data_IF_869944707464
#
_entry.id   IF_869944707464
#
_cell.length_a   1.000
_cell.length_b   1.000
_cell.length_c   1.000
_cell.angle_alpha   90.00
_cell.angle_beta   90.00
_cell.angle_gamma   90.00
#
_symmetry.space_group_name_H-M   'P 1'
#
loop_
_entity.id
_entity.type
_entity.pdbx_description
1 polymer ?
#
# COMPACT_ATOMS: atom_id res chain seq x y z
N UNK A 1 -6.45 -12.43 14.63
CA UNK A 1 -5.83 -11.75 16.01
C UNK A 1 -5.82 -12.55 17.17
N UNK A 2 -6.41 -13.78 17.70
CA UNK A 2 -5.96 -14.38 18.12
C UNK A 2 -4.53 -14.67 18.52
N UNK A 3 -4.21 -15.26 17.26
CA UNK A 3 -2.86 -16.07 17.24
C UNK A 3 -1.48 -14.64 17.05
N UNK A 4 -1.89 -13.49 17.36
CA UNK A 4 -1.39 -12.42 16.98
C UNK A 4 -1.02 -12.47 18.27
N UNK A 5 -1.79 -12.33 19.05
CA UNK A 5 -1.95 -12.11 20.56
C UNK A 5 -0.94 -13.06 21.60
N UNK A 6 -1.29 -14.12 20.91
CA UNK A 6 -0.89 -15.39 21.63
C UNK A 6 1.09 -15.42 21.34
N UNK A 7 1.21 -15.09 20.26
CA UNK A 7 2.63 -15.17 19.47
C UNK A 7 3.39 -13.58 20.18
N UNK A 8 2.55 -12.50 20.47
CA UNK A 8 3.26 -11.23 20.90
C UNK A 8 3.71 -10.41 19.97
N UNK A 9 2.86 -10.66 18.81
CA UNK A 9 2.99 -9.43 17.41
C UNK A 9 3.02 -8.36 18.14
N UNK A 10 4.07 -7.38 17.76
CA UNK A 10 4.34 -5.99 18.75
C UNK A 10 3.46 -5.05 18.54
N UNK A 11 3.08 -5.21 16.89
CA UNK A 11 2.15 -3.94 16.54
C UNK A 11 1.04 -4.29 15.65
N UNK A 12 -0.53 -4.17 16.19
CA UNK A 12 -1.44 -4.12 15.40
C UNK A 12 -2.35 -2.92 14.85
N UNK A 13 -2.23 -2.56 13.77
CA UNK A 13 -2.83 -1.91 12.46
C UNK A 13 -4.89 -2.16 13.03
N UNK A 14 -5.16 -1.28 13.88
CA UNK A 14 -6.43 -1.57 13.34
C UNK A 14 -7.42 -1.00 12.86
N UNK A 15 -8.03 -1.50 11.67
CA UNK A 15 -8.25 -0.93 10.64
C UNK A 15 -10.27 -0.06 10.64
N UNK A 16 -10.61 -0.91 11.59
CA UNK A 16 -12.47 -0.61 12.04
C UNK A 16 -12.91 -0.19 13.61
N UNK A 17 -13.78 -0.32 13.85
CA UNK A 17 -14.79 0.09 14.80
C UNK A 17 -14.91 -1.28 15.46
N UNK A 18 -15.21 -2.06 14.52
CA UNK A 18 -15.49 -3.65 15.01
C UNK A 18 -14.21 -4.79 15.60
N UNK A 19 -12.65 -4.07 14.81
CA UNK A 19 -11.86 -4.52 14.68
C UNK A 19 -11.32 -4.20 16.71
N UNK A 20 -11.40 -3.03 16.69
CA UNK A 20 -11.21 -2.46 17.99
C UNK A 20 -12.03 -3.45 18.88
N UNK A 21 -13.14 -3.28 18.95
CA UNK A 21 -14.24 -3.79 19.79
C UNK A 21 -13.62 -5.55 19.69
N UNK A 22 -13.30 -6.37 18.67
CA UNK A 22 -12.78 -7.51 18.92
C UNK A 22 -11.67 -7.49 19.72
N UNK A 23 -10.19 -6.90 19.19
CA UNK A 23 -9.37 -7.00 20.25
C UNK A 23 -9.46 -6.58 21.68
N UNK A 24 -10.38 -5.45 21.81
CA UNK A 24 -10.19 -5.15 23.30
C UNK A 24 -10.84 -6.69 23.85
N UNK A 25 -12.27 -6.79 23.16
CA UNK A 25 -12.56 -8.61 24.21
C UNK A 25 -11.93 -9.75 23.96
N UNK A 26 -10.81 -9.88 23.03
CA UNK A 26 -9.97 -10.94 23.21
C UNK A 26 -8.70 -10.50 24.33
N UNK A 27 -8.15 -9.16 24.44
CA UNK A 27 -7.25 -8.73 25.37
C UNK A 27 -7.88 -8.44 26.53
N UNK A 28 -9.01 -8.52 27.08
CA UNK A 28 -9.92 -8.52 28.47
C UNK A 28 -9.94 -10.50 28.65
N UNK A 29 -10.01 -11.19 27.46
CA UNK A 29 -10.42 -12.20 27.89
C UNK A 29 -8.74 -13.43 28.45
N UNK A 30 -8.22 -12.80 27.56
CA UNK A 30 -6.12 -13.45 27.49
C UNK A 30 -5.43 -12.50 28.52
N UNK A 31 -6.28 -11.71 29.45
CA UNK A 31 -5.23 -11.03 30.25
C UNK A 31 -4.22 -10.15 29.58
N UNK A 32 -4.10 -9.86 28.68
CA UNK A 32 -2.97 -9.29 27.91
C UNK A 32 -2.95 -7.68 27.24
N UNK A 33 -1.75 -6.74 27.26
CA UNK A 33 -2.14 -6.20 26.35
C UNK A 33 -0.97 -6.05 24.85
N UNK A 34 -1.68 -4.93 24.28
CA UNK A 34 -0.74 -4.73 23.00
C UNK A 34 -1.00 -3.33 22.48
N UNK A 35 0.43 -2.90 21.80
CA UNK A 35 0.23 -1.57 21.35
C UNK A 35 -0.25 -1.52 20.13
N UNK A 36 -0.87 -0.68 19.07
CA UNK A 36 -1.35 -0.24 17.94
C UNK A 36 -1.26 0.79 17.73
N UNK A 37 -1.80 0.89 15.91
CA UNK A 37 -1.90 2.07 15.16
C UNK A 37 -3.03 2.02 15.55
N UNK A 38 -3.79 3.18 14.76
CA UNK A 38 -4.88 3.49 14.08
C UNK A 38 -4.61 3.24 12.76
N UNK A 39 -5.81 2.97 11.36
CA UNK A 39 -5.55 3.05 10.29
C UNK A 39 -6.54 4.27 9.75
N UNK A 40 -6.32 5.44 9.26
CA UNK A 40 -6.93 6.68 9.37
C UNK A 40 -6.62 6.99 7.48
N UNK A 41 -7.78 6.76 7.07
CA UNK A 41 -8.31 7.49 5.33
C UNK A 41 -7.89 8.74 5.73
N UNK A 42 -7.09 9.46 5.13
CA UNK A 42 -6.94 10.85 4.95
C UNK A 42 -7.75 11.59 3.80
N UNK A 43 -8.08 11.16 3.20
CA UNK A 43 -9.37 11.50 1.83
C UNK A 43 -8.49 12.25 0.76
N UNK A 44 -7.25 11.86 0.48
CA UNK A 44 -5.80 12.17 -0.43
C UNK A 44 -6.66 11.80 -1.96
N UNK A 45 -6.73 13.31 -2.84
CA UNK A 45 -7.45 12.68 -4.17
C UNK A 45 -6.02 12.77 -5.12
N UNK A 46 -5.25 10.95 -5.23
CA UNK A 46 -4.32 11.38 -5.77
C UNK A 46 -5.01 10.99 -7.71
N UNK A 47 -4.24 11.92 -8.46
CA UNK A 47 -4.49 11.83 -9.92
C UNK A 47 -4.05 10.84 -10.71
N UNK A 48 -3.89 9.93 -10.27
CA UNK A 48 -3.63 8.25 -10.45
C UNK A 48 -5.03 7.52 -10.90
N UNK A 49 -5.23 6.42 -12.07
CA UNK A 49 -6.38 6.02 -12.07
C UNK A 49 -7.43 5.45 -11.14
N UNK A 50 -8.66 5.91 -11.14
CA UNK A 50 -9.88 5.63 -10.44
C UNK A 50 -10.05 4.20 -9.48
N UNK A 51 -8.75 3.69 -10.29
CA UNK A 51 -8.61 1.98 -9.65
C UNK A 51 -7.39 1.61 -9.19
N UNK A 52 -6.62 2.82 -8.58
CA UNK A 52 -5.34 3.01 -7.91
C UNK A 52 -5.64 3.47 -6.64
N UNK A 53 -6.78 4.49 -6.49
CA UNK A 53 -7.34 5.43 -5.14
C UNK A 53 -7.70 4.44 -4.20
N UNK A 54 -6.64 4.15 -3.32
CA UNK A 54 -6.94 3.30 -1.84
C UNK A 54 -7.79 4.20 -0.87
N UNK A 55 -7.67 5.55 -0.62
CA UNK A 55 -7.75 6.76 0.18
C UNK A 55 -9.02 7.74 -0.34
N UNK A 56 -10.43 7.48 -0.83
CA UNK A 56 -11.00 8.15 -1.26
C UNK A 56 -12.40 8.30 -0.27
N UNK A 57 -13.10 8.75 -0.37
CA UNK A 57 -14.37 9.01 0.98
C UNK A 57 -15.09 7.62 1.28
N UNK A 58 -15.04 6.49 -0.08
CA UNK A 58 -15.65 5.67 -0.67
C UNK A 58 -14.76 4.33 -0.10
N UNK A 59 -13.47 4.10 0.46
CA UNK A 59 -12.55 3.29 1.15
C UNK A 59 -13.12 2.68 1.86
N UNK A 60 -13.07 1.35 1.63
CA UNK A 60 -13.60 0.43 3.04
C UNK A 60 -12.24 0.69 3.95
N UNK A 61 -11.39 0.96 3.60
CA UNK A 61 -9.89 1.35 4.91
C UNK A 61 -9.71 1.95 5.37
N UNK A 62 -9.61 2.05 6.87
CA UNK A 62 -9.34 3.31 7.69
C UNK A 62 -10.51 3.59 8.01
N UNK A 63 -10.68 4.39 9.06
CA UNK A 63 -11.64 5.04 9.34
C UNK A 63 -11.21 7.06 9.35
N UNK A 64 -12.79 6.82 8.16
CA UNK A 64 -12.42 8.56 7.53
C UNK A 64 -12.21 9.91 8.61
N UNK A 65 -10.90 10.55 8.29
CA UNK A 65 -10.45 11.86 9.26
C UNK A 65 -11.63 12.42 9.00
N UNK A 66 -12.61 12.79 8.20
CA UNK A 66 -14.01 13.61 8.61
C UNK A 66 -15.12 12.70 8.80
N UNK A 67 -15.35 11.95 9.83
CA UNK A 67 -16.06 11.14 10.29
C UNK A 67 -16.02 11.56 11.65
N UNK A 68 -16.81 11.94 12.01
CA UNK A 68 -17.00 12.45 13.61
C UNK A 68 -16.90 11.23 14.35
N UNK A 69 -16.97 9.77 13.97
CA UNK A 69 -17.08 8.88 14.68
C UNK A 69 -15.44 8.16 15.05
N UNK A 70 -14.92 8.53 14.37
CA UNK A 70 -13.53 8.20 14.35
C UNK A 70 -12.94 8.64 15.20
N UNK A 71 -12.94 10.48 16.01
CA UNK A 71 -12.23 10.75 17.44
C UNK A 71 -13.15 10.04 18.33
N UNK A 72 -14.08 9.31 18.31
CA UNK A 72 -14.89 8.59 19.37
C UNK A 72 -14.16 7.41 19.54
N UNK A 73 -13.60 6.78 18.29
CA UNK A 73 -13.03 5.67 18.97
C UNK A 73 -11.79 5.97 18.96
N UNK A 74 -11.17 6.73 18.73
CA UNK A 74 -9.78 7.51 19.35
C UNK A 74 -9.83 7.59 20.38
N UNK A 75 -10.48 8.32 21.41
CA UNK A 75 -11.17 8.59 22.54
C UNK A 75 -11.27 6.84 23.21
N UNK A 76 -11.63 6.13 23.02
CA UNK A 76 -12.18 4.87 23.59
C UNK A 76 -10.96 3.91 23.40
N UNK A 77 -10.38 3.90 22.65
CA UNK A 77 -8.55 3.39 22.39
C UNK A 77 -8.13 3.49 23.35
N UNK A 78 -7.61 5.41 23.50
CA UNK A 78 -6.89 5.99 24.46
C UNK A 78 -7.20 5.35 25.99
N UNK A 79 -8.26 5.51 26.38
CA UNK A 79 -8.82 5.08 27.70
C UNK A 79 -9.20 3.43 27.98
N UNK A 80 -8.28 2.90 26.86
CA UNK A 80 -8.56 1.43 27.55
C UNK A 80 -7.24 1.11 27.74
N UNK A 81 -7.02 0.67 29.09
CA UNK A 81 -5.80 0.30 29.71
C UNK A 81 -4.95 -1.34 28.78
N UNK A 82 -5.56 -2.18 28.29
CA UNK A 82 -4.98 -2.63 27.89
C UNK A 82 -4.32 -2.57 26.45
N UNK A 83 -4.67 -1.54 25.87
CA UNK A 83 -3.94 -1.12 24.12
C UNK A 83 -3.68 0.09 24.78
N UNK A 84 -2.35 0.03 23.83
CA UNK A 84 -1.23 1.47 24.00
C UNK A 84 -1.45 1.77 22.68
N UNK A 85 -2.51 3.09 22.06
CA UNK A 85 -2.27 3.94 21.11
C UNK A 85 -0.65 4.57 20.68
N UNK A 86 -0.03 3.68 19.88
CA UNK A 86 1.30 4.27 19.70
C UNK A 86 1.07 5.72 18.22
N UNK A 87 0.17 5.84 17.77
CA UNK A 87 -0.05 6.85 16.44
C UNK A 87 -0.88 6.40 15.44
N UNK A 88 -0.67 6.80 14.30
CA UNK A 88 -1.49 6.27 12.82
C UNK A 88 -0.87 5.92 12.03
N UNK A 89 -1.89 5.23 11.43
CA UNK A 89 -1.38 4.67 9.86
C UNK A 89 -2.06 5.09 8.84
N UNK A 90 -1.61 5.94 7.32
CA UNK A 90 -2.13 5.71 6.32
C UNK A 90 -1.56 4.88 5.26
N UNK A 91 -2.18 4.79 4.00
CA UNK A 91 -2.09 3.91 2.95
C UNK A 91 -2.46 5.23 1.74
N UNK A 92 -2.29 5.19 0.79
CA UNK A 92 -2.77 6.58 0.27
C UNK A 92 -3.56 5.97 -1.64
N UNK A 93 -2.21 4.58 -1.70
CA UNK A 93 -2.77 3.97 -3.08
C UNK A 93 -1.33 2.84 -3.67
N UNK A 94 -1.35 2.75 -4.76
CA UNK A 94 -0.17 2.25 -5.12
C UNK A 94 0.40 2.73 -6.97
N UNK A 95 1.65 2.29 -7.15
CA UNK A 95 2.00 2.65 -8.22
C UNK A 95 2.27 4.14 -8.28
N UNK A 96 2.47 4.79 -6.84
CA UNK A 96 3.04 6.95 -7.04
C UNK A 96 4.22 6.84 -7.09
N UNK A 97 4.72 7.73 -7.92
CA UNK A 97 5.86 7.79 -8.72
C UNK A 97 5.98 9.40 -8.17
N UNK A 98 5.09 9.96 -7.77
CA UNK A 98 5.43 11.43 -7.40
C UNK A 98 5.50 11.85 -6.32
N UNK A 99 6.26 12.64 -5.61
CA UNK A 99 6.89 12.75 -4.14
C UNK A 99 5.80 13.68 -3.69
N UNK A 100 5.06 14.20 -4.60
CA UNK A 100 4.02 15.30 -3.78
C UNK A 100 2.97 14.96 -3.03
N UNK A 101 2.57 13.80 -3.82
CA UNK A 101 1.02 13.29 -3.25
C UNK A 101 1.41 12.53 -1.43
N UNK A 102 3.00 11.93 -1.55
CA UNK A 102 3.25 11.70 -0.39
C UNK A 102 3.58 12.69 0.74
N UNK A 103 4.12 13.84 0.41
CA UNK A 103 3.89 15.11 1.02
C UNK A 103 2.78 15.66 1.35
N UNK A 104 1.69 15.37 0.74
CA UNK A 104 0.48 15.91 0.55
C UNK A 104 -0.45 14.59 2.02
N UNK A 105 0.05 13.83 1.88
CA UNK A 105 -0.38 12.67 2.96
C UNK A 105 0.65 12.83 4.48
N UNK A 106 1.75 12.99 4.01
CA UNK A 106 2.39 13.59 5.36
C UNK A 106 1.62 14.53 6.32
N UNK A 107 1.50 15.73 5.58
CA UNK A 107 1.08 17.09 5.87
C UNK A 107 -0.11 16.49 6.32
N UNK A 108 -1.53 16.02 6.08
CA UNK A 108 -2.80 15.58 6.86
C UNK A 108 -2.69 15.55 7.59
N UNK A 109 -1.78 13.58 7.85
CA UNK A 109 -1.72 12.85 8.79
C UNK A 109 -0.79 13.55 10.20
N UNK A 110 0.28 14.47 9.67
CA UNK A 110 0.56 15.24 11.07
C UNK A 110 -0.14 16.62 11.41
N UNK A 111 -1.28 16.69 10.71
CA UNK A 111 -1.84 17.90 10.90
C UNK A 111 -3.03 17.14 12.00
N UNK A 112 -3.36 16.17 11.43
CA UNK A 112 -4.44 14.99 12.21
C UNK A 112 -3.82 14.70 13.63
N UNK A 113 -2.51 14.17 13.56
CA UNK A 113 -1.63 13.98 14.94
C UNK A 113 -2.02 15.13 15.55
N UNK A 114 -1.43 16.04 15.65
CA UNK A 114 -1.35 17.65 15.91
C UNK A 114 -2.83 17.37 16.71
N UNK A 115 -4.24 17.69 16.13
CA UNK A 115 -5.14 18.10 16.47
C UNK A 115 -5.65 16.93 17.60
N UNK A 116 -5.35 15.50 17.09
CA UNK A 116 -5.88 14.88 18.68
C UNK A 116 -4.36 14.43 19.74
N UNK A 117 -3.44 14.77 19.28
CA UNK A 117 -2.44 15.36 20.66
C UNK A 117 -3.05 16.41 21.52
N UNK A 118 -3.56 17.81 21.08
CA UNK A 118 -3.44 18.47 21.48
C UNK A 118 -5.07 18.43 22.40
N UNK A 119 -5.94 18.10 21.35
CA UNK A 119 -7.42 17.48 22.09
C UNK A 119 -6.89 16.46 23.92
N UNK A 120 -6.39 15.07 23.08
CA UNK A 120 -6.59 14.38 24.46
C UNK A 120 -4.92 14.50 25.26
N UNK A 121 -4.29 15.49 25.30
CA UNK A 121 -2.96 15.72 25.49
C UNK A 121 -2.37 14.53 25.59
N UNK A 122 -2.28 13.85 24.46
CA UNK A 122 -1.61 12.56 24.16
C UNK A 122 -0.10 12.69 23.30
N UNK A 123 0.87 12.51 23.77
CA UNK A 123 1.59 12.69 22.82
C UNK A 123 1.84 11.13 22.34
N UNK A 124 2.18 10.71 20.69
CA UNK A 124 2.26 9.93 20.25
C UNK A 124 3.50 9.71 19.38
N UNK A 125 4.05 8.42 19.31
CA UNK A 125 5.57 8.01 19.24
C UNK A 125 5.79 7.53 17.62
N UNK A 126 4.17 7.29 17.03
CA UNK A 126 4.50 6.40 15.54
C UNK A 126 3.60 6.80 14.62
N UNK A 127 4.34 6.98 13.48
CA UNK A 127 3.76 7.39 12.28
C UNK A 127 4.17 6.29 11.00
N UNK A 128 3.33 5.94 10.16
CA UNK A 128 3.36 5.04 9.73
C UNK A 128 2.40 5.31 7.84
N UNK A 129 3.32 6.07 7.06
CA UNK A 129 2.77 6.50 5.85
C UNK A 129 2.07 5.27 4.44
N UNK A 130 2.41 4.10 5.19
CA UNK A 130 1.59 2.75 4.14
C UNK A 130 2.74 2.74 3.17
N UNK A 131 2.49 1.95 2.14
CA UNK A 131 3.26 1.50 0.98
C UNK A 131 2.99 2.51 -0.35
N UNK A 132 3.22 1.83 -1.47
CA UNK A 132 2.55 2.04 -2.70
C UNK A 132 3.55 2.78 -3.80
N UNK A 133 4.87 2.81 -3.27
CA UNK A 133 6.02 3.47 -4.34
C UNK A 133 5.80 3.31 -6.01
N UNK A 134 5.76 3.64 -6.52
CA UNK A 134 5.77 2.86 -8.06
C UNK A 134 6.99 2.34 -8.38
N UNK A 135 6.54 1.64 -9.24
CA UNK A 135 7.81 0.45 -9.62
C UNK A 135 7.72 0.69 -11.17
N UNK A 136 9.22 0.77 -12.15
CA UNK A 136 8.88 0.30 -13.16
C UNK A 136 8.18 -0.88 -13.46
N UNK A 137 6.99 -1.03 -14.11
CA UNK A 137 6.47 -2.43 -14.82
C UNK A 137 7.10 -2.58 -16.53
N UNK A 138 7.63 -1.74 -17.27
CA UNK A 138 7.93 -2.04 -18.37
C UNK A 138 9.09 -1.56 -19.00
N UNK A 139 9.71 -2.11 -19.97
CA UNK A 139 11.14 -1.59 -20.09
C UNK A 139 11.46 -0.56 -20.62
N UNK A 140 10.45 0.48 -20.92
CA UNK A 140 9.82 1.63 -21.55
C UNK A 140 10.10 2.91 -20.23
N UNK A 141 9.06 2.49 -19.17
CA UNK A 141 8.91 3.12 -18.37
C UNK A 141 9.98 3.89 -17.33
N UNK A 142 10.23 4.96 -17.20
CA UNK A 142 11.30 5.28 -16.08
C UNK A 142 10.99 4.87 -14.36
N UNK A 143 12.43 4.31 -13.66
CA UNK A 143 12.22 3.78 -12.61
C UNK A 143 12.42 4.97 -11.68
N UNK A 144 11.68 4.69 -10.64
CA UNK A 144 11.69 5.60 -8.86
C UNK A 144 13.20 5.55 -8.33
N UNK A 145 13.64 6.54 -8.49
CA UNK A 145 15.00 6.66 -7.82
C UNK A 145 14.63 6.73 -6.20
N UNK A 146 14.36 5.38 -5.77
CA UNK A 146 13.47 5.47 -4.31
C UNK A 146 14.83 5.98 -3.22
N UNK A 147 15.58 5.84 -3.38
CA UNK A 147 16.61 6.33 -2.24
C UNK A 147 16.87 7.86 -2.25
N UNK A 148 16.63 8.69 -3.44
CA UNK A 148 16.43 9.96 -3.83
C UNK A 148 14.94 10.50 -3.43
N UNK A 149 14.10 9.37 -3.71
CA UNK A 149 12.43 9.80 -3.05
C UNK A 149 12.21 10.03 -1.62
N UNK A 150 12.78 8.65 -0.77
CA UNK A 150 12.79 8.24 0.89
C UNK A 150 13.57 9.71 1.42
N UNK A 151 14.76 9.72 1.01
CA UNK A 151 15.54 11.45 1.42
C UNK A 151 14.72 12.61 1.45
N UNK A 152 14.21 12.83 0.67
CA UNK A 152 13.29 13.83 0.22
C UNK A 152 11.70 14.25 0.78
N UNK A 153 11.61 12.84 1.12
CA UNK A 153 9.89 12.78 2.01
C UNK A 153 10.81 12.71 3.76
N UNK A 154 11.83 11.85 4.13
CA UNK A 154 11.97 12.05 5.68
C UNK A 154 12.53 13.46 5.96
N UNK A 155 12.92 14.34 5.12
CA UNK A 155 13.55 15.89 5.55
C UNK A 155 12.18 16.45 5.39
N UNK A 156 11.52 16.01 4.54
CA UNK A 156 10.01 16.99 4.71
C UNK A 156 9.34 16.65 6.33
N UNK A 157 9.32 15.51 6.72
CA UNK A 157 8.46 15.12 7.55
C UNK A 157 9.40 15.44 8.62
N UNK A 158 10.12 15.19 9.07
CA UNK A 158 11.23 15.91 10.31
C UNK A 158 10.72 17.40 10.56
N UNK A 159 11.08 18.15 9.35
CA UNK A 159 10.49 19.52 9.25
C UNK A 159 8.79 19.61 9.45
N UNK A 160 7.94 18.91 8.92
CA UNK A 160 6.84 18.86 9.92
C UNK A 160 6.72 18.85 11.35
N UNK A 161 7.44 17.69 11.74
CA UNK A 161 7.62 17.11 12.79
C UNK A 161 7.69 18.56 13.93
N UNK A 162 9.06 18.56 13.71
CA UNK A 162 9.37 20.14 14.10
C UNK A 162 7.89 21.43 14.45
N UNK A 163 8.25 21.33 13.26
CA UNK A 163 6.64 22.63 13.18
C UNK A 163 5.58 22.10 13.83
N UNK A 164 5.04 21.17 13.98
CA UNK A 164 3.78 20.36 14.81
C UNK A 164 4.02 19.95 16.11
N UNK A 165 5.29 20.04 16.40
CA UNK A 165 5.71 19.74 18.07
C UNK A 165 5.34 18.31 18.22
N UNK A 166 5.40 17.39 17.54
CA UNK A 166 5.09 15.74 17.50
C UNK A 166 6.39 15.30 18.02
N UNK A 167 6.05 14.22 18.94
CA UNK A 167 7.06 13.30 19.80
C UNK A 167 7.22 11.92 18.99
N UNK A 168 6.75 11.94 17.47
CA UNK A 168 7.20 10.69 16.48
C UNK A 168 8.61 10.58 16.47
N UNK A 169 9.26 8.99 16.95
CA UNK A 169 10.27 8.34 17.00
C UNK A 169 10.37 7.52 16.37
N UNK A 170 9.48 7.22 15.29
CA UNK A 170 9.35 5.99 14.47
C UNK A 170 8.63 6.39 13.63
N UNK A 171 8.87 6.93 12.28
CA UNK A 171 7.97 6.41 11.10
C UNK A 171 8.49 5.81 10.48
N UNK A 172 7.82 4.63 9.83
CA UNK A 172 7.78 3.79 8.99
C UNK A 172 6.88 4.30 7.80
N UNK A 173 7.20 2.83 6.46
CA UNK A 173 6.56 2.58 5.38
C UNK A 173 6.31 1.25 5.29
N UNK A 174 5.86 1.17 4.19
CA UNK A 174 5.72 -0.27 3.93
C UNK A 174 5.77 -0.85 2.24
N UNK A 175 6.93 -0.99 1.74
CA UNK A 175 7.02 -0.74 0.29
C UNK A 175 6.89 -2.59 0.35
N UNK A 176 6.01 -3.06 -0.55
CA UNK A 176 6.05 -4.16 -1.09
C UNK A 176 6.09 -4.20 -2.72
N UNK A 177 5.47 -3.69 -3.75
CA UNK A 177 5.89 -3.17 -4.90
C UNK A 177 7.39 -3.38 -5.28
N UNK A 178 7.63 -2.34 -4.50
CA UNK A 178 9.36 -1.32 -4.70
C UNK A 178 10.05 -2.40 -4.62
N UNK A 179 9.91 -3.20 -3.42
CA UNK A 179 10.75 -4.33 -2.78
C UNK A 179 11.06 -5.19 -4.04
N UNK A 180 9.92 -5.89 -4.08
CA UNK A 180 9.81 -7.10 -4.82
C UNK A 180 9.99 -7.60 -6.37
N UNK A 181 9.52 -6.43 -6.79
CA UNK A 181 9.14 -6.50 -8.27
C UNK A 181 10.38 -6.73 -8.93
N UNK A 182 11.51 -6.66 -8.76
CA UNK A 182 12.56 -6.74 -9.46
C UNK A 182 13.57 -7.89 -9.12
N UNK A 183 13.18 -8.79 -8.42
CA UNK A 183 13.83 -10.31 -8.01
C UNK A 183 13.25 -11.42 -8.89
N UNK A 184 12.63 -10.87 -9.85
CA UNK A 184 12.68 -12.51 -10.67
C UNK A 184 11.88 -11.99 -11.86
N UNK A 185 11.56 -12.79 -13.11
CA UNK A 185 10.77 -13.06 -13.54
C UNK A 185 10.37 -14.61 -14.44
N UNK A 186 8.80 -14.49 -15.28
CA UNK A 186 8.10 -15.28 -15.13
C UNK A 186 8.87 -15.93 -16.73
N UNK A 187 9.37 -17.23 -16.80
CA UNK A 187 10.09 -17.83 -17.75
C UNK A 187 8.47 -19.14 -18.16
N UNK A 188 8.18 -18.38 -19.68
CA UNK A 188 7.28 -19.36 -20.56
C UNK A 188 7.66 -20.21 -21.36
N UNK A 189 6.84 -21.11 -21.89
CA UNK A 189 7.22 -22.08 -22.94
C UNK A 189 6.34 -21.47 -24.08
N UNK A 190 6.64 -21.26 -25.03
CA UNK A 190 5.81 -21.01 -26.25
C UNK A 190 5.39 -22.39 -26.91
N UNK A 191 4.10 -22.72 -26.64
CA UNK A 191 3.26 -24.07 -26.74
C UNK A 191 2.97 -23.93 -28.70
N UNK A 192 2.21 -23.07 -28.89
CA UNK A 192 1.58 -22.75 -30.81
C UNK A 192 1.50 -21.56 -30.86
N UNK A 193 1.32 -21.25 -32.08
CA UNK A 193 0.71 -19.77 -32.56
C UNK A 193 -0.15 -19.92 -33.78
N UNK A 194 -1.01 -18.83 -33.68
CA UNK A 194 -1.98 -18.63 -34.51
C UNK A 194 -2.33 -17.85 -35.78
N UNK A 195 -2.51 -17.62 -36.51
CA UNK A 195 -3.20 -15.93 -37.30
C UNK A 195 -4.58 -15.86 -37.20
N UNK A 196 -5.15 -14.83 -36.73
CA UNK A 196 -6.52 -14.46 -36.28
C UNK A 196 -7.36 -14.32 -38.25
N UNK A 197 -8.36 -14.18 -38.22
CA UNK A 197 -9.08 -13.84 -39.99
C UNK A 197 -8.33 -12.27 -40.09
N UNK A 198 -8.81 -11.70 -38.95
CA UNK A 198 -8.08 -10.45 -39.00
C UNK A 198 -6.59 -10.06 -39.36
N UNK A 199 -5.86 -11.21 -38.99
CA UNK A 199 -4.57 -10.76 -39.30
C UNK A 199 -3.40 -10.83 -38.27
N UNK A 200 -4.55 -11.07 -37.20
CA UNK A 200 -3.47 -10.44 -36.03
C UNK A 200 -3.05 -12.06 -35.54
N UNK A 201 -1.40 -11.86 -35.15
CA UNK A 201 -0.68 -13.38 -34.68
C UNK A 201 -0.54 -13.15 -33.50
N UNK A 202 -1.24 -14.41 -32.72
CA UNK A 202 -1.01 -14.92 -31.07
C UNK A 202 0.15 -16.03 -30.89
N UNK A 203 0.83 -15.86 -29.87
CA UNK A 203 1.49 -17.08 -29.67
C UNK A 203 0.43 -17.13 -28.10
N UNK A 204 0.37 -18.59 -27.98
CA UNK A 204 0.26 -19.19 -26.82
C UNK A 204 1.28 -19.81 -25.90
N UNK A 205 1.02 -19.61 -24.54
CA UNK A 205 2.30 -19.80 -23.26
C UNK A 205 1.62 -21.05 -22.62
N UNK A 206 2.32 -21.81 -22.28
CA UNK A 206 2.16 -22.95 -21.13
C UNK A 206 1.60 -22.57 -20.00
N UNK A 207 1.45 -21.00 -19.70
CA UNK A 207 1.22 -20.23 -17.90
C UNK A 207 0.18 -19.78 -19.32
N UNK A 208 -0.30 -18.33 -18.16
CA UNK A 208 -1.61 -17.15 -18.10
C UNK A 208 -2.36 -16.91 -17.00
N UNK A 209 -3.32 -16.44 -17.35
CA UNK A 209 -4.05 -16.00 -16.00
C UNK A 209 -3.85 -16.80 -14.28
N UNK A 210 -3.64 -17.64 -14.79
CA UNK A 210 -3.69 -18.52 -13.75
C UNK A 210 -2.51 -18.46 -12.41
N UNK A 211 -1.38 -17.52 -13.51
CA UNK A 211 -0.34 -17.51 -12.70
C UNK A 211 0.00 -15.88 -12.41
N UNK A 212 -0.66 -15.59 -13.97
CA UNK A 212 0.03 -14.03 -13.33
C UNK A 212 -1.79 -13.45 -14.47
N UNK A 213 -2.61 -12.90 -13.06
CA UNK A 213 -4.10 -12.30 -13.51
C UNK A 213 -4.11 -10.50 -13.80
N UNK A 214 -2.80 -10.38 -13.76
CA UNK A 214 -2.74 -9.24 -13.42
C UNK A 214 -2.95 -8.25 -14.67
N UNK A 215 -2.71 -9.02 -16.06
CA UNK A 215 -3.20 -8.43 -17.41
C UNK A 215 -4.78 -8.41 -17.34
N UNK A 216 -4.78 -9.15 -16.97
CA UNK A 216 -6.99 -9.69 -17.29
C UNK A 216 -7.67 -8.62 -16.30
N UNK A 217 -6.96 -8.45 -15.02
CA UNK A 217 -7.94 -8.04 -13.96
C UNK A 217 -7.43 -6.64 -13.91
N UNK A 218 -6.71 -6.11 -14.21
CA UNK A 218 -5.74 -4.71 -13.89
C UNK A 218 -5.33 -4.07 -15.13
N UNK A 219 -5.56 -4.68 -16.32
CA UNK A 219 -4.95 -3.88 -17.65
C UNK A 219 -3.61 -3.91 -17.35
N UNK A 220 -2.58 -4.87 -16.25
CA UNK A 220 -1.17 -4.26 -15.98
C UNK A 220 -0.61 -4.63 -17.34
N UNK A 221 0.02 -3.87 -17.84
CA UNK A 221 1.14 -4.24 -19.04
C UNK A 221 2.55 -4.52 -18.62
N UNK A 222 3.14 -5.51 -19.42
CA UNK A 222 4.55 -5.98 -19.08
C UNK A 222 5.28 -6.21 -20.08
N UNK A 223 6.59 -5.75 -20.26
CA UNK A 223 7.48 -6.38 -21.45
C UNK A 223 8.04 -7.85 -21.22
N UNK A 224 8.05 -8.40 -22.57
CA UNK A 224 8.36 -9.63 -22.78
C UNK A 224 9.27 -9.74 -24.00
N UNK A 225 9.94 -11.02 -23.38
CA UNK A 225 11.55 -11.02 -24.41
C UNK A 225 11.55 -12.56 -24.92
N UNK A 226 11.65 -12.94 -25.93
CA UNK A 226 12.43 -14.13 -26.27
C UNK A 226 13.94 -14.56 -25.14
N UNK A 227 13.47 -15.30 -24.68
CA UNK A 227 14.95 -15.61 -23.70
C UNK A 227 15.92 -16.10 -24.89
N UNK A 228 15.29 -17.02 -25.79
CA UNK A 228 16.42 -18.03 -26.55
C UNK A 228 16.89 -16.89 -27.62
N UNK A 229 16.66 -15.96 -27.63
CA UNK A 229 16.54 -14.88 -28.96
C UNK A 229 16.53 -13.16 -28.40
N UNK A 230 17.69 -13.14 -27.80
CA UNK A 230 17.87 -11.51 -26.93
C UNK A 230 18.35 -10.88 -28.33
N UNK A 231 18.99 -10.99 -28.74
CA UNK A 231 20.19 -10.34 -29.91
C UNK A 231 19.16 -10.08 -31.02
N UNK A 232 18.14 -10.70 -31.38
CA UNK A 232 17.03 -10.79 -32.53
C UNK A 232 16.27 -9.52 -32.91
N UNK A 233 16.40 -9.06 -34.01
CA UNK A 233 15.53 -7.88 -34.51
C UNK A 233 14.14 -7.95 -34.36
N UNK A 234 13.66 -7.15 -33.50
CA UNK A 234 12.05 -6.94 -33.84
C UNK A 234 11.42 -6.78 -35.28
N UNK A 235 10.42 -7.88 -35.65
CA UNK A 235 9.97 -7.92 -36.49
C UNK A 235 8.45 -8.01 -37.29
N UNK A 236 7.27 -8.75 -35.89
CA UNK A 236 6.18 -8.48 -35.63
C UNK A 236 5.98 -8.50 -34.56
N UNK A 237 4.85 -8.11 -34.55
CA UNK A 237 3.77 -7.65 -33.02
C UNK A 237 2.92 -8.84 -32.77
N UNK A 238 2.87 -9.58 -31.70
CA UNK A 238 1.74 -10.24 -31.41
C UNK A 238 0.87 -10.39 -29.82
N UNK A 239 0.08 -10.99 -29.98
CA UNK A 239 -0.39 -10.91 -29.02
C UNK A 239 -0.48 -12.19 -28.38
N UNK A 240 -0.16 -12.50 -26.70
CA UNK A 240 0.13 -13.65 -25.83
C UNK A 240 -1.25 -13.95 -25.49
N UNK A 241 -1.53 -15.26 -25.62
CA UNK A 241 -2.72 -16.23 -24.33
C UNK A 241 -2.19 -17.09 -23.85
N UNK A 242 -2.66 -17.25 -22.96
CA UNK A 242 -2.49 -18.44 -21.82
C UNK A 242 -3.05 -19.64 -22.18
N UNK A 243 -3.13 -20.99 -21.42
CA UNK A 243 -3.52 -21.86 -21.90
C UNK A 243 -4.89 -22.51 -21.42
N UNK A 244 -5.69 -21.58 -20.76
CA UNK A 244 -7.04 -21.39 -20.30
C UNK A 244 -7.89 -21.09 -21.14
N UNK A 245 -9.20 -21.70 -21.14
CA UNK A 245 -10.40 -21.10 -22.42
C UNK A 245 -11.38 -20.05 -21.71
N UNK A 246 -10.53 -19.03 -21.81
CA UNK A 246 -11.17 -17.58 -21.53
C UNK A 246 -10.71 -16.65 -22.59
#
# INVERSE_FOLDING_TARGET
MIYAIDNYISLIIIDSEDEYYLLDKILKEKKKKTSCLLSINPDVKTDTHKFIQTSNADSKFGLNIRDENTEKIIEKIIENPNINLLGFHAHIGSQVKNLEFFKEEAKIMADFTKNIQDKFKKCFSHLNLGGGFGTRENLEDEDLDLEKFLKGLIVFMEDLFEKNKLSITNLSIEPGRSLISKVGSILYRVGSTKVTMEGYPLIFVDGGMSDNIRPSLYGARYSAILANKLDNEKNQTYRVGGKLCE
#
